data_IF_959600070398
#
_entry.id   IF_959600070398
#
_cell.length_a   1.000
_cell.length_b   1.000
_cell.length_c   1.000
_cell.angle_alpha   90.00
_cell.angle_beta   90.00
_cell.angle_gamma   90.00
#
_symmetry.space_group_name_H-M   'P 1'
#
loop_
_entity.id
_entity.type
_entity.pdbx_description
1 polymer ?
#
# COMPACT_ATOMS: atom_id res chain seq x y z
N UNK A 1 25.91 17.32 10.64
CA UNK A 1 25.72 16.14 9.14
C UNK A 1 24.42 15.33 8.71
N UNK A 2 23.80 14.96 9.42
CA UNK A 2 22.67 14.30 9.21
C UNK A 2 21.65 15.01 8.55
N UNK A 3 21.38 16.19 9.05
CA UNK A 3 20.87 17.67 8.59
C UNK A 3 21.25 17.47 7.03
N UNK A 4 22.05 17.51 6.67
CA UNK A 4 22.53 17.55 5.59
C UNK A 4 22.00 16.59 4.48
N UNK A 5 21.67 15.32 4.88
CA UNK A 5 22.04 14.42 4.34
C UNK A 5 19.83 14.31 4.17
N UNK A 6 19.19 14.83 5.10
CA UNK A 6 17.62 14.95 5.28
C UNK A 6 17.44 15.41 4.24
N UNK A 7 18.19 17.15 4.03
CA UNK A 7 17.92 18.05 3.20
C UNK A 7 17.92 17.64 2.04
N UNK A 8 19.10 17.17 1.50
CA UNK A 8 19.29 16.96 0.24
C UNK A 8 18.36 15.67 -0.03
N UNK A 9 17.95 14.70 0.58
CA UNK A 9 16.54 14.05 0.77
C UNK A 9 15.37 14.21 0.49
N UNK A 10 15.27 15.48 0.57
CA UNK A 10 14.15 16.42 1.26
C UNK A 10 13.76 17.50 0.33
N UNK A 11 14.87 17.61 -0.65
CA UNK A 11 15.20 18.23 -1.76
C UNK A 11 13.78 17.68 -2.72
N UNK A 12 13.16 18.67 -3.97
CA UNK A 12 12.00 18.23 -4.26
C UNK A 12 12.80 16.83 -5.30
N UNK A 13 12.51 15.22 -4.87
CA UNK A 13 12.79 14.65 -5.44
C UNK A 13 12.10 13.70 -6.55
N UNK A 14 11.64 14.76 -7.51
CA UNK A 14 10.14 14.83 -8.78
C UNK A 14 9.28 13.65 -8.62
N UNK A 15 8.47 14.14 -7.74
CA UNK A 15 7.44 13.59 -7.53
C UNK A 15 6.35 14.24 -8.91
N UNK A 16 5.73 13.05 -9.47
CA UNK A 16 5.47 13.06 -10.71
C UNK A 16 4.00 13.93 -10.78
N UNK A 17 4.11 15.11 -9.93
CA UNK A 17 3.20 16.18 -9.80
C UNK A 17 3.69 17.65 -10.03
N UNK A 18 2.66 18.65 -9.90
CA UNK A 18 3.40 20.04 -9.74
C UNK A 18 4.10 20.17 -8.84
N UNK A 19 5.64 20.92 -9.20
CA UNK A 19 6.63 21.27 -7.69
C UNK A 19 6.07 21.62 -6.53
N UNK A 20 5.03 23.03 -6.75
CA UNK A 20 4.55 23.29 -5.06
C UNK A 20 3.77 21.91 -4.36
N UNK A 21 3.13 21.16 -5.04
CA UNK A 21 2.62 20.06 -4.12
C UNK A 21 2.84 19.16 -4.01
N UNK A 22 4.30 19.31 -4.40
CA UNK A 22 5.66 18.13 -3.87
C UNK A 22 6.10 18.83 -2.76
N UNK A 23 6.33 19.98 -2.37
CA UNK A 23 6.66 20.45 -1.43
C UNK A 23 6.20 20.16 -0.03
N UNK A 24 4.69 20.62 -0.41
CA UNK A 24 3.23 20.67 0.62
C UNK A 24 3.61 19.14 1.01
N UNK A 25 3.53 18.18 0.33
CA UNK A 25 3.98 16.63 0.51
C UNK A 25 5.18 16.36 1.17
N UNK A 26 6.19 16.43 0.94
CA UNK A 26 7.36 16.51 1.75
C UNK A 26 7.11 16.98 3.30
N UNK A 27 7.02 18.42 3.23
CA UNK A 27 6.96 18.92 4.36
C UNK A 27 5.75 18.26 5.51
N UNK A 28 4.70 17.72 4.90
CA UNK A 28 3.76 16.69 5.96
C UNK A 28 4.17 15.18 6.38
N UNK A 29 4.98 15.27 4.74
CA UNK A 29 5.95 13.52 5.38
C UNK A 29 6.92 14.03 6.37
N UNK A 30 7.66 15.02 6.14
CA UNK A 30 8.87 15.49 7.46
C UNK A 30 8.43 15.40 8.67
N UNK A 31 7.36 16.18 8.75
CA UNK A 31 6.64 16.24 10.08
C UNK A 31 5.90 14.70 10.48
N UNK A 32 5.36 14.03 10.20
CA UNK A 32 4.47 12.81 10.50
C UNK A 32 6.32 11.93 10.86
N UNK A 33 7.43 11.71 10.16
CA UNK A 33 8.69 11.23 10.12
C UNK A 33 9.43 12.27 11.50
N UNK A 34 9.49 13.33 12.00
CA UNK A 34 9.84 13.94 13.03
C UNK A 34 9.21 13.60 13.99
N UNK A 35 7.94 13.17 14.63
CA UNK A 35 7.01 12.88 15.17
C UNK A 35 7.33 11.46 16.10
N UNK A 36 7.45 10.67 15.23
CA UNK A 36 7.62 9.13 15.23
C UNK A 36 9.11 8.97 15.67
N UNK A 37 9.97 9.80 14.68
CA UNK A 37 11.34 9.67 15.42
C UNK A 37 11.60 10.28 16.80
N UNK A 38 10.99 11.75 17.42
CA UNK A 38 10.87 11.60 18.72
C UNK A 38 10.33 10.74 19.58
N UNK A 39 9.04 10.27 19.37
CA UNK A 39 8.39 8.89 20.04
C UNK A 39 9.44 8.22 19.92
N UNK A 40 10.02 7.04 19.23
CA UNK A 40 10.99 6.33 19.03
C UNK A 40 12.25 6.35 20.17
N UNK A 41 12.66 7.51 19.98
CA UNK A 41 13.88 7.30 20.33
C UNK A 41 14.06 8.16 21.87
N UNK A 42 12.66 8.96 22.58
CA UNK A 42 12.08 8.95 23.85
C UNK A 42 11.98 7.47 24.40
N UNK A 43 11.24 7.00 23.74
CA UNK A 43 10.72 5.31 23.99
C UNK A 43 12.43 4.50 24.00
N UNK A 44 13.57 4.86 23.73
CA UNK A 44 14.88 4.42 23.59
C UNK A 44 15.56 4.84 25.08
N UNK A 45 15.22 6.41 25.33
CA UNK A 45 16.07 6.65 26.28
C UNK A 45 15.29 5.98 27.22
N UNK A 46 13.78 6.11 28.11
CA UNK A 46 13.17 5.79 29.05
C UNK A 46 13.55 3.52 29.38
N UNK A 47 13.91 3.15 28.15
CA UNK A 47 14.12 1.61 28.38
C UNK A 47 15.60 1.57 28.72
N UNK A 48 16.59 2.49 29.51
CA UNK A 48 18.02 2.71 29.60
C UNK A 48 18.94 1.96 28.02
N UNK A 49 18.47 2.21 26.86
CA UNK A 49 18.71 1.05 26.31
C UNK A 49 19.82 2.25 25.17
N UNK A 50 19.82 3.64 25.35
CA UNK A 50 20.87 4.39 25.42
C UNK A 50 20.82 5.54 26.32
N UNK A 51 22.45 5.52 26.43
CA UNK A 51 22.60 6.69 27.18
C UNK A 51 23.14 7.19 26.63
N UNK A 52 23.14 8.94 26.70
CA UNK A 52 24.29 9.90 26.65
C UNK A 52 23.29 10.77 25.29
N UNK A 53 23.60 12.01 25.30
CA UNK A 53 22.75 13.06 23.97
C UNK A 53 23.17 12.79 22.54
N UNK A 54 24.59 12.63 22.28
CA UNK A 54 24.88 11.88 21.15
C UNK A 54 24.41 11.34 20.18
N UNK A 55 24.30 9.73 21.46
CA UNK A 55 23.70 8.52 20.85
C UNK A 55 22.42 8.90 19.93
N UNK A 56 21.46 9.37 21.28
CA UNK A 56 19.93 10.14 20.80
C UNK A 56 19.70 10.57 19.58
N UNK A 57 20.74 12.04 19.23
CA UNK A 57 20.38 12.54 18.28
C UNK A 57 20.79 11.94 16.90
N UNK A 58 21.94 10.70 16.60
CA UNK A 58 22.16 9.84 15.76
C UNK A 58 20.96 8.88 15.37
N UNK A 59 20.12 8.63 16.25
CA UNK A 59 18.65 7.68 16.49
C UNK A 59 17.62 8.48 15.83
N UNK A 60 17.67 9.64 16.13
CA UNK A 60 16.25 10.48 15.93
C UNK A 60 16.90 10.24 14.51
N UNK A 61 17.77 11.54 13.98
CA UNK A 61 18.64 11.80 12.15
C UNK A 61 17.93 10.33 11.66
N UNK A 62 18.44 9.05 11.88
CA UNK A 62 18.48 7.87 11.49
C UNK A 62 16.69 7.58 11.12
N UNK A 63 16.14 7.51 12.31
CA UNK A 63 14.84 6.81 12.43
C UNK A 63 13.80 8.16 11.28
N UNK A 64 13.91 8.87 11.63
CA UNK A 64 13.63 10.08 10.81
C UNK A 64 13.41 10.08 9.65
N UNK A 65 14.97 9.96 9.04
CA UNK A 65 14.88 9.46 7.47
C UNK A 65 14.63 8.40 7.31
N UNK A 66 14.63 6.97 7.96
CA UNK A 66 14.59 5.72 7.79
C UNK A 66 12.36 5.74 7.18
N UNK A 67 11.93 6.35 7.86
CA UNK A 67 10.63 6.80 8.07
C UNK A 67 10.01 7.61 7.18
N UNK A 68 10.48 8.84 6.85
CA UNK A 68 10.40 9.76 5.53
C UNK A 68 10.83 8.70 4.18
N UNK A 69 11.67 8.27 3.93
CA UNK A 69 11.97 7.21 2.63
C UNK A 69 10.62 6.54 2.55
N UNK A 70 10.49 5.94 3.72
CA UNK A 70 9.65 4.42 3.57
C UNK A 70 7.96 5.46 3.43
N UNK A 71 7.44 6.33 3.96
CA UNK A 71 6.36 7.47 3.66
C UNK A 71 6.64 7.99 2.12
N UNK A 72 7.42 8.26 1.66
CA UNK A 72 7.60 8.80 0.59
C UNK A 72 7.54 8.00 -0.69
N UNK A 73 8.71 6.87 -0.35
CA UNK A 73 8.19 5.27 -1.26
C UNK A 73 6.69 5.43 -1.59
N UNK A 74 5.81 4.92 -0.42
CA UNK A 74 4.33 4.63 -0.46
C UNK A 74 4.29 5.57 -1.25
N UNK A 75 3.99 6.94 -1.05
CA UNK A 75 3.37 8.09 -1.74
C UNK A 75 3.73 8.32 -3.29
N UNK A 76 5.14 8.12 -3.70
CA UNK A 76 5.23 8.07 -5.33
C UNK A 76 4.69 6.92 -5.57
N UNK A 77 4.83 5.59 -5.03
CA UNK A 77 3.81 4.57 -5.44
C UNK A 77 2.60 4.91 -5.90
N UNK A 78 1.91 5.28 -4.83
CA UNK A 78 0.24 5.75 -5.11
C UNK A 78 0.12 6.81 -5.91
N UNK A 79 0.89 7.87 -6.36
CA UNK A 79 0.84 8.68 -7.23
C UNK A 79 1.52 8.35 -9.00
N UNK A 80 2.53 7.53 -8.94
CA UNK A 80 2.59 6.64 -10.40
C UNK A 80 1.65 5.95 -10.44
N UNK A 81 1.01 4.78 -9.71
CA UNK A 81 -0.03 4.08 -9.92
C UNK A 81 -1.51 4.63 -10.16
N UNK A 82 -1.41 5.70 -10.06
CA UNK A 82 -2.73 7.07 -9.85
C UNK A 82 -2.48 7.40 -11.44
N UNK A 83 -1.27 7.80 -11.75
CA UNK A 83 -0.89 7.92 -13.24
C UNK A 83 -1.31 6.92 -14.13
N UNK A 84 -0.22 6.12 -13.78
CA UNK A 84 -0.98 4.71 -14.74
C UNK A 84 -2.29 4.24 -14.89
N UNK A 85 -3.15 4.33 -13.96
CA UNK A 85 -4.56 4.34 -14.09
C UNK A 85 -5.59 4.81 -14.54
N UNK A 86 -4.88 6.69 -14.72
CA UNK A 86 -5.35 7.44 -15.47
C UNK A 86 -4.67 7.66 -16.30
N UNK A 87 -3.85 7.17 -17.11
CA UNK A 87 -3.15 6.45 -18.73
C UNK A 87 -3.64 5.88 -19.42
N UNK A 88 -4.31 4.31 -18.21
CA UNK A 88 -4.78 3.61 -18.98
C UNK A 88 -6.28 3.11 -18.06
N UNK A 89 -7.07 4.03 -18.38
CA UNK A 89 -8.32 4.35 -18.00
C UNK A 89 -9.09 2.64 -18.06
N UNK A 90 -8.92 2.40 -19.63
CA UNK A 90 -9.28 1.35 -20.15
C UNK A 90 -9.28 0.04 -19.76
N UNK A 91 -7.78 -0.21 -19.31
CA UNK A 91 -6.83 -1.32 -19.15
C UNK A 91 -7.15 -1.92 -18.01
N UNK A 92 -7.36 -0.80 -16.65
CA UNK A 92 -7.85 -1.11 -15.66
C UNK A 92 -9.16 -1.10 -15.01
N UNK A 93 -9.84 -0.30 -15.81
CA UNK A 93 -11.83 -1.12 -15.83
C UNK A 93 -11.53 -2.40 -15.81
N UNK A 94 -10.66 -2.93 -17.84
CA UNK A 94 -11.20 -4.28 -18.30
C UNK A 94 -10.23 -4.99 -17.16
N UNK A 95 -8.97 -4.77 -16.50
CA UNK A 95 -8.72 -5.90 -15.23
C UNK A 95 -9.76 -6.01 -14.23
N UNK A 96 -10.41 -4.71 -13.80
CA UNK A 96 -11.27 -5.02 -12.85
C UNK A 96 -12.90 -5.92 -13.38
N UNK A 97 -13.07 -5.07 -14.98
CA UNK A 97 -14.20 -6.34 -14.95
C UNK A 97 -14.22 -7.87 -14.84
N UNK A 98 -12.78 -7.83 -15.40
CA UNK A 98 -12.14 -9.10 -15.84
C UNK A 98 -12.40 -10.14 -14.74
N UNK A 99 -11.74 -9.53 -13.42
CA UNK A 99 -12.01 -10.29 -12.02
C UNK A 99 -13.75 -10.84 -11.75
N UNK A 100 -14.12 -9.47 -12.03
CA UNK A 100 -15.47 -9.70 -11.71
C UNK A 100 -16.34 -10.82 -12.40
N UNK A 101 -15.85 -10.38 -13.70
CA UNK A 101 -15.95 -11.98 -14.79
C UNK A 101 -16.19 -13.54 -14.29
N UNK A 102 -15.37 -13.35 -14.16
CA UNK A 102 -14.75 -14.68 -13.39
C UNK A 102 -15.12 -15.63 -12.44
N UNK A 103 -15.83 -14.37 -11.16
CA UNK A 103 -16.77 -14.51 -9.86
C UNK A 103 -17.89 -15.25 -10.77
N UNK A 104 -18.58 -14.48 -11.34
CA UNK A 104 -19.83 -14.71 -11.79
C UNK A 104 -20.13 -15.84 -12.33
N UNK A 105 -18.99 -16.28 -13.12
CA UNK A 105 -18.96 -17.56 -14.09
C UNK A 105 -18.28 -19.00 -13.11
N UNK A 106 -17.66 -18.80 -12.23
CA UNK A 106 -17.34 -19.51 -11.01
C UNK A 106 -19.18 -20.23 -10.45
N UNK A 107 -19.54 -18.99 -10.39
CA UNK A 107 -20.97 -19.43 -9.83
C UNK A 107 -21.96 -19.64 -10.35
N UNK A 108 -21.83 -19.25 -12.03
CA UNK A 108 -22.91 -20.03 -12.71
C UNK A 108 -22.90 -21.52 -12.94
N UNK A 109 -21.31 -22.19 -12.58
CA UNK A 109 -20.54 -22.74 -13.26
C UNK A 109 -20.95 -23.88 -12.18
N UNK A 110 -21.09 -23.44 -10.72
CA UNK A 110 -20.99 -24.60 -9.44
C UNK A 110 -22.33 -24.43 -9.66
N UNK A 111 -23.72 -23.58 -10.16
CA UNK A 111 -24.69 -23.67 -9.90
C UNK A 111 -25.62 -24.74 -10.80
N UNK A 112 -24.74 -24.59 -12.16
CA UNK A 112 -25.12 -25.47 -13.48
C UNK A 112 -24.74 -26.88 -12.59
N UNK A 113 -23.40 -27.06 -12.26
CA UNK A 113 -23.02 -28.44 -11.99
C UNK A 113 -24.27 -29.22 -10.69
N UNK A 114 -24.43 -28.12 -10.28
CA UNK A 114 -25.62 -28.69 -9.07
C UNK A 114 -26.99 -28.55 -9.49
N UNK A 115 -27.10 -27.97 -10.42
CA UNK A 115 -28.70 -28.10 -11.48
C UNK A 115 -28.54 -29.85 -12.28
N UNK A 116 -27.69 -30.22 -12.39
CA UNK A 116 -27.24 -31.56 -13.44
C UNK A 116 -27.29 -32.68 -12.67
N UNK A 117 -26.42 -32.65 -11.36
CA UNK A 117 -26.70 -33.79 -10.26
C UNK A 117 -28.00 -33.87 -9.69
N UNK A 118 -28.77 -33.10 -9.47
CA UNK A 118 -29.92 -33.22 -8.97
C UNK A 118 -31.00 -33.85 -9.98
N UNK A 119 -30.79 -32.97 -11.64
CA UNK A 119 -31.42 -33.75 -12.53
C UNK A 119 -31.54 -35.55 -13.18
N UNK A 120 -30.36 -35.34 -12.78
CA UNK A 120 -29.48 -36.74 -13.12
C UNK A 120 -30.17 -38.01 -11.35
N UNK A 121 -30.08 -37.43 -10.53
CA UNK A 121 -30.53 -38.67 -9.75
C UNK A 121 -31.98 -38.08 -9.37
N UNK A 122 -32.94 -37.59 -10.09
CA UNK A 122 -34.15 -37.69 -10.44
C UNK A 122 -34.84 -38.73 -11.39
N UNK A 123 -34.12 -38.59 -12.54
CA UNK A 123 -34.15 -39.52 -13.55
C UNK A 123 -33.92 -40.85 -13.19
N UNK A 124 -32.89 -41.02 -12.55
CA UNK A 124 -32.46 -42.71 -11.75
C UNK A 124 -33.59 -43.08 -10.87
N UNK A 125 -34.33 -42.37 -10.23
CA UNK A 125 -35.14 -42.85 -9.48
C UNK A 125 -36.29 -42.57 -10.05
N UNK A 126 -36.95 -42.53 -11.45
CA UNK A 126 -37.91 -42.68 -12.24
C UNK A 126 -37.86 -43.97 -12.62
N UNK A 127 -36.44 -44.14 -13.02
CA UNK A 127 -36.23 -45.16 -14.11
C UNK A 127 -35.99 -46.59 -12.76
N UNK A 128 -36.05 -46.64 -12.18
CA UNK A 128 -36.11 -47.93 -10.29
C UNK A 128 -37.32 -48.10 -9.83
N UNK A 129 -38.44 -47.11 -10.22
CA UNK A 129 -39.61 -47.45 -9.88
C UNK A 129 -40.59 -47.84 -10.83
N UNK A 130 -40.04 -48.12 -12.37
CA UNK A 130 -40.86 -48.67 -13.31
C UNK A 130 -40.46 -49.77 -13.27
#
# INVERSE_FOLDING_TARGET
>A
MFKFIFDLATEPLGLPIEWYYEWIILLVIGEIAYHVAYDKVGDLFHSDSISGRSAGSLFHWIIRTVVFVAIWAITYGVIWVGKFVMAHKIQASIGICSIVAVVIAVKIFIWIKERNKMVKASVKVEENDN
#
